data_IF_583475387519
#
_entry.id   IF_583475387519
#
_cell.length_a   1.000
_cell.length_b   1.000
_cell.length_c   1.000
_cell.angle_alpha   90.00
_cell.angle_beta   90.00
_cell.angle_gamma   90.00
#
_symmetry.space_group_name_H-M   'P 1'
#
loop_
_entity.id
_entity.type
_entity.pdbx_description
1 polymer ?
#
# COMPACT_ATOMS: atom_id res chain seq x y z
N UNK A 1 -25.10 -23.02 -29.52
CA UNK A 1 -24.01 -22.18 -29.49
C UNK A 1 -23.55 -21.66 -27.39
N UNK A 2 -22.43 -22.99 -27.07
CA UNK A 2 -22.39 -22.70 -25.43
C UNK A 2 -22.04 -21.53 -25.13
N UNK A 3 -23.04 -20.66 -23.95
CA UNK A 3 -22.64 -19.50 -23.97
C UNK A 3 -21.62 -19.69 -23.18
N UNK A 4 -20.75 -19.55 -22.99
CA UNK A 4 -19.35 -19.07 -22.10
C UNK A 4 -19.85 -18.44 -20.89
N UNK A 5 -19.45 -18.88 -19.81
CA UNK A 5 -20.25 -18.55 -18.70
C UNK A 5 -19.24 -16.71 -18.44
N UNK A 6 -20.21 -15.80 -18.28
CA UNK A 6 -19.40 -14.28 -17.69
C UNK A 6 -18.41 -14.73 -16.89
N UNK A 7 -17.03 -15.28 -16.78
CA UNK A 7 -16.35 -15.45 -15.49
C UNK A 7 -15.81 -13.83 -15.14
N UNK A 8 -15.80 -13.82 -13.96
CA UNK A 8 -15.91 -12.12 -13.30
C UNK A 8 -14.37 -12.95 -12.00
N UNK A 9 -13.19 -12.37 -12.50
CA UNK A 9 -11.73 -12.97 -11.63
C UNK A 9 -11.27 -11.55 -10.95
N UNK A 10 -11.04 -11.63 -9.46
CA UNK A 10 -10.24 -11.13 -8.66
C UNK A 10 -9.32 -11.61 -7.70
N UNK A 11 -8.12 -11.04 -8.03
CA UNK A 11 -6.88 -11.22 -7.01
C UNK A 11 -7.38 -10.49 -5.47
N UNK A 12 -7.20 -11.34 -4.19
CA UNK A 12 -7.74 -10.61 -3.17
C UNK A 12 -6.17 -10.74 -2.38
N UNK A 13 -6.12 -9.85 -1.41
CA UNK A 13 -5.08 -9.71 -0.64
C UNK A 13 -5.16 -10.92 0.31
N UNK A 14 -4.07 -11.19 0.57
CA UNK A 14 -4.01 -12.12 2.04
C UNK A 14 -4.76 -11.48 3.09
N UNK A 15 -3.82 -10.28 3.63
CA UNK A 15 -5.00 -10.40 4.93
C UNK A 15 -6.45 -10.20 4.89
N UNK A 16 -6.92 -10.01 3.74
CA UNK A 16 -8.17 -9.37 3.12
C UNK A 16 -8.84 -10.82 3.08
N UNK A 17 -8.47 -12.02 2.59
CA UNK A 17 -8.96 -13.36 2.11
C UNK A 17 -10.23 -13.31 2.74
N UNK A 18 -9.79 -14.01 3.97
CA UNK A 18 -10.97 -14.44 5.16
C UNK A 18 -12.47 -13.68 4.90
N UNK A 19 -12.27 -12.17 5.35
CA UNK A 19 -13.29 -11.29 5.10
C UNK A 19 -14.21 -11.12 3.67
N UNK A 20 -13.40 -10.87 2.41
CA UNK A 20 -14.11 -11.16 1.28
C UNK A 20 -14.29 -12.41 1.23
N UNK A 21 -13.64 -13.62 1.38
CA UNK A 21 -14.32 -15.16 1.07
C UNK A 21 -15.77 -14.79 2.21
N UNK A 22 -15.83 -14.58 3.12
CA UNK A 22 -17.34 -14.56 4.07
C UNK A 22 -18.05 -13.86 3.62
N UNK A 23 -17.99 -12.83 3.07
CA UNK A 23 -18.61 -11.58 2.39
C UNK A 23 -19.23 -11.88 0.92
N UNK A 24 -18.78 -12.72 0.41
CA UNK A 24 -19.29 -13.61 -1.09
C UNK A 24 -20.28 -14.73 -0.42
N UNK A 25 -19.78 -15.72 0.24
CA UNK A 25 -20.11 -16.69 0.66
C UNK A 25 -21.86 -16.74 1.25
N UNK A 26 -21.82 -15.03 1.91
CA UNK A 26 -23.03 -14.65 2.92
C UNK A 26 -24.02 -14.25 1.34
N UNK A 27 -23.30 -13.82 0.41
CA UNK A 27 -24.42 -12.96 -1.01
C UNK A 27 -24.50 -14.36 -2.32
N UNK A 28 -23.78 -15.33 -1.83
CA UNK A 28 -23.52 -15.64 -3.46
C UNK A 28 -24.04 -17.32 -2.77
N UNK A 29 -24.20 -17.65 -1.34
CA UNK A 29 -24.32 -19.30 -0.67
C UNK A 29 -22.87 -19.79 -1.09
N UNK A 30 -23.04 -20.88 -0.60
CA UNK A 30 -21.53 -21.89 -0.80
C UNK A 30 -21.31 -22.01 -2.15
N UNK A 31 -19.81 -21.78 -1.84
CA UNK A 31 -18.38 -21.79 -3.38
C UNK A 31 -19.03 -22.98 -4.12
N UNK A 32 -18.87 -23.08 -5.35
CA UNK A 32 -18.58 -24.38 -6.18
C UNK A 32 -17.13 -25.27 -5.49
N UNK A 33 -15.95 -24.02 -5.11
CA UNK A 33 -14.81 -24.59 -5.11
C UNK A 33 -14.13 -23.59 -3.97
N UNK A 34 -13.54 -24.44 -2.82
CA UNK A 34 -12.77 -23.03 -1.81
C UNK A 34 -11.78 -24.13 -1.63
N UNK A 35 -10.15 -23.91 -1.93
CA UNK A 35 -9.45 -24.22 -1.51
C UNK A 35 -8.45 -22.59 -0.33
N UNK A 36 -7.34 -22.97 0.01
CA UNK A 36 -6.61 -22.01 0.40
C UNK A 36 -6.00 -20.84 -0.55
N UNK A 37 -6.28 -20.67 -1.31
CA UNK A 37 -6.02 -20.30 -2.82
C UNK A 37 -6.52 -19.52 -3.62
N UNK A 38 -7.81 -20.78 -3.48
CA UNK A 38 -8.93 -20.38 -4.66
C UNK A 38 -10.18 -20.49 -4.40
N UNK A 39 -11.28 -19.83 -4.58
CA UNK A 39 -12.61 -19.69 -4.36
C UNK A 39 -13.13 -19.37 -5.63
N UNK A 40 -14.41 -20.23 -6.28
CA UNK A 40 -15.20 -20.23 -6.80
C UNK A 40 -16.56 -20.10 -6.97
N UNK A 41 -17.45 -19.12 -6.66
CA UNK A 41 -18.64 -18.71 -6.65
C UNK A 41 -19.51 -18.92 -8.10
N UNK A 42 -20.75 -19.19 -8.20
CA UNK A 42 -21.66 -19.43 -9.16
C UNK A 42 -23.30 -18.59 -9.18
N UNK A 43 -23.59 -17.64 -9.78
CA UNK A 43 -24.57 -16.94 -9.39
C UNK A 43 -25.50 -17.53 -10.19
N UNK A 44 -27.02 -18.27 -9.28
CA UNK A 44 -27.87 -19.27 -9.39
C UNK A 44 -29.03 -18.33 -10.53
N UNK A 45 -29.11 -17.26 -10.86
CA UNK A 45 -29.51 -16.22 -11.79
C UNK A 45 -29.33 -16.04 -13.29
N UNK A 46 -27.71 -15.74 -12.90
CA UNK A 46 -27.29 -15.25 -14.43
C UNK A 46 -25.87 -16.76 -15.18
N UNK A 47 -25.53 -17.49 -14.89
CA UNK A 47 -24.44 -17.96 -14.98
C UNK A 47 -23.60 -17.59 -15.12
N UNK A 48 -23.41 -16.45 -14.22
CA UNK A 48 -21.89 -16.10 -13.79
C UNK A 48 -21.20 -16.86 -12.99
N UNK A 49 -20.12 -16.62 -13.38
CA UNK A 49 -18.82 -17.31 -12.42
C UNK A 49 -17.97 -15.82 -11.24
N UNK A 50 -17.91 -16.12 -10.38
CA UNK A 50 -16.88 -15.14 -9.46
C UNK A 50 -15.91 -16.15 -8.96
N UNK A 51 -14.64 -16.07 -9.75
CA UNK A 51 -13.48 -16.42 -8.84
C UNK A 51 -12.88 -15.72 -8.49
N UNK A 52 -12.17 -15.60 -7.14
CA UNK A 52 -11.22 -14.86 -6.26
C UNK A 52 -10.03 -15.78 -6.33
N UNK A 53 -8.98 -15.26 -6.29
CA UNK A 53 -7.34 -15.56 -5.97
C UNK A 53 -6.99 -15.06 -4.82
N UNK A 54 -6.49 -15.87 -3.78
CA UNK A 54 -5.90 -15.23 -2.92
C UNK A 54 -4.16 -15.00 -3.36
N UNK A 55 -3.80 -13.44 -2.94
CA UNK A 55 -2.50 -13.37 -2.94
C UNK A 55 -1.76 -13.72 -2.46
N UNK A 56 -0.61 -14.74 -2.72
CA UNK A 56 0.23 -15.35 -2.02
C UNK A 56 1.10 -14.46 -0.84
N UNK A 57 1.39 -15.13 0.28
CA UNK A 57 1.60 -15.01 1.43
C UNK A 57 3.44 -14.45 1.39
N UNK A 58 4.10 -14.66 0.42
CA UNK A 58 4.95 -13.94 0.15
C UNK A 58 4.89 -12.20 -0.38
N UNK A 59 3.64 -11.47 -0.50
CA UNK A 59 3.89 -10.03 -0.82
C UNK A 59 3.98 -9.39 0.49
N UNK A 60 3.65 -10.22 1.51
CA UNK A 60 3.42 -9.40 2.71
C UNK A 60 4.58 -9.46 4.23
N UNK A 61 5.79 -10.13 3.57
CA UNK A 61 7.44 -10.36 4.73
C UNK A 61 8.19 -9.49 3.91
N UNK A 62 8.56 -8.06 4.19
CA UNK A 62 9.53 -7.02 4.10
C UNK A 62 8.83 -6.13 3.23
N UNK A 63 7.73 -5.10 3.60
CA UNK A 63 7.89 -3.71 3.41
C UNK A 63 9.13 -3.13 4.08
N UNK A 64 9.71 -2.76 3.93
CA UNK A 64 11.18 -1.97 4.27
C UNK A 64 10.07 -0.73 5.19
N UNK A 65 9.83 -0.63 6.45
CA UNK A 65 9.47 0.17 7.21
C UNK A 65 10.13 1.37 6.94
N UNK A 66 9.00 2.98 6.45
CA UNK A 66 9.46 3.40 6.80
C UNK A 66 10.27 4.24 7.70
N UNK A 67 11.82 4.51 7.57
CA UNK A 67 12.69 4.42 8.84
C UNK A 67 12.76 6.41 8.76
N UNK A 68 11.23 6.92 9.91
CA UNK A 68 11.58 7.69 10.50
C UNK A 68 12.30 8.42 11.12
N UNK A 69 12.90 10.00 10.67
CA UNK A 69 13.90 10.67 11.29
C UNK A 69 12.91 11.95 11.71
N UNK A 70 12.86 12.22 13.11
CA UNK A 70 12.46 13.39 13.45
C UNK A 70 13.39 14.59 13.47
N UNK A 71 13.47 15.42 13.14
CA UNK A 71 14.05 16.58 13.07
C UNK A 71 13.78 17.74 14.56
N UNK A 72 14.27 18.23 14.97
CA UNK A 72 14.46 19.23 15.84
C UNK A 72 14.73 20.62 15.98
N UNK A 73 14.21 21.09 16.65
CA UNK A 73 14.30 22.76 16.94
C UNK A 73 13.80 23.46 16.24
N UNK A 74 13.69 24.88 16.32
CA UNK A 74 12.80 25.75 15.49
C UNK A 74 12.98 26.03 13.82
N UNK A 75 14.56 25.57 13.30
CA UNK A 75 14.91 25.85 11.72
C UNK A 75 14.25 24.39 11.42
N UNK A 76 13.45 23.61 11.73
CA UNK A 76 13.59 21.95 11.06
C UNK A 76 12.99 22.05 10.10
N UNK A 77 12.11 22.95 9.36
CA UNK A 77 11.87 23.06 8.11
C UNK A 77 13.43 23.26 6.91
N UNK A 78 13.84 23.85 7.27
CA UNK A 78 15.06 23.85 6.52
C UNK A 78 16.40 22.94 6.66
N UNK A 79 16.18 21.87 8.07
CA UNK A 79 17.14 20.87 7.80
C UNK A 79 16.09 19.47 7.66
N UNK A 80 14.85 19.54 7.25
CA UNK A 80 14.29 18.76 6.71
C UNK A 80 14.61 18.75 5.02
N UNK A 81 14.70 20.47 4.31
CA UNK A 81 14.80 19.86 2.99
C UNK A 81 16.50 20.08 2.85
N UNK A 82 17.54 20.24 3.83
CA UNK A 82 19.52 19.82 3.47
C UNK A 82 19.22 18.24 3.55
N UNK A 83 18.06 17.55 4.42
CA UNK A 83 18.95 16.26 4.37
C UNK A 83 17.94 15.94 3.35
N UNK A 84 16.84 16.03 2.71
CA UNK A 84 16.54 15.49 1.12
C UNK A 84 17.67 16.20 0.20
N UNK A 85 17.77 17.43 -0.06
CA UNK A 85 18.93 17.53 -0.97
C UNK A 85 19.88 16.80 -0.35
N UNK A 86 20.31 16.47 0.57
CA UNK A 86 22.07 15.54 1.01
C UNK A 86 21.28 13.91 0.78
N UNK A 87 20.01 13.58 0.43
CA UNK A 87 19.94 11.99 0.16
C UNK A 87 20.06 11.78 -1.34
N UNK A 88 19.21 12.45 -1.86
CA UNK A 88 19.26 13.09 -3.00
C UNK A 88 20.22 12.74 -4.11
N UNK A 89 21.70 14.00 -3.61
CA UNK A 89 22.76 14.11 -4.12
C UNK A 89 23.40 12.54 -3.82
N UNK A 90 23.31 12.05 -2.73
CA UNK A 90 24.13 10.34 -2.26
C UNK A 90 23.13 9.48 -3.32
N UNK A 91 22.19 9.44 -4.32
CA UNK A 91 21.84 8.53 -4.96
C UNK A 91 20.25 8.04 -4.60
N UNK A 92 19.77 8.50 -3.64
CA UNK A 92 18.00 8.22 -3.25
C UNK A 92 17.69 8.94 -4.47
N UNK A 93 15.80 8.04 -4.75
CA UNK A 93 15.35 8.75 -5.65
C UNK A 93 13.80 9.75 -4.55
N UNK A 94 13.69 10.72 -5.33
CA UNK A 94 12.33 11.58 -4.71
C UNK A 94 10.96 10.85 -4.98
N UNK A 95 11.00 10.23 -3.79
CA UNK A 95 9.33 10.01 -3.60
C UNK A 95 8.67 11.49 -3.25
N UNK A 96 8.30 12.14 -2.35
CA UNK A 96 8.09 13.20 -2.08
C UNK A 96 8.60 14.47 -1.70
N UNK A 97 8.94 15.43 -2.41
CA UNK A 97 9.52 16.67 -1.88
C UNK A 97 9.31 17.44 -0.91
N UNK A 98 10.27 17.96 0.15
CA UNK A 98 9.80 18.56 1.35
C UNK A 98 8.54 19.81 1.15
N UNK A 99 7.40 19.30 2.22
CA UNK A 99 6.15 20.02 2.04
C UNK A 99 5.78 20.09 3.44
N UNK A 100 5.16 21.25 3.26
CA UNK A 100 4.10 22.07 4.98
C UNK A 100 2.45 20.74 4.46
N UNK A 101 2.79 20.01 5.43
CA UNK A 101 1.26 19.58 5.84
C UNK A 101 0.87 19.96 7.32
N UNK A 102 -0.45 20.05 7.31
CA UNK A 102 -1.09 20.75 8.54
C UNK A 102 -2.22 21.78 8.17
N UNK A 103 -3.32 21.85 9.19
CA UNK A 103 -4.67 22.44 8.79
C UNK A 103 -4.19 23.71 9.12
N UNK A 104 -4.31 24.54 7.89
CA UNK A 104 -4.33 26.19 7.78
C UNK A 104 -4.77 26.99 9.02
N UNK A 105 -3.42 27.49 9.34
CA UNK A 105 -3.38 28.24 10.69
C UNK A 105 -2.74 27.50 11.96
N UNK A 106 -2.17 26.53 11.66
CA UNK A 106 -1.54 26.12 12.85
C UNK A 106 -0.30 26.19 11.84
N UNK A 107 1.21 26.02 13.10
CA UNK A 107 2.35 25.42 12.66
C UNK A 107 2.60 24.37 12.21
N UNK A 108 3.20 24.42 10.63
CA UNK A 108 2.90 23.32 9.48
C UNK A 108 4.41 22.47 10.30
N UNK A 109 3.74 21.11 9.91
CA UNK A 109 4.77 19.98 9.80
C UNK A 109 5.67 19.86 8.29
N UNK A 110 6.81 20.01 8.32
CA UNK A 110 7.36 19.86 7.47
C UNK A 110 7.36 18.06 7.27
N UNK A 111 7.60 17.64 5.91
CA UNK A 111 7.95 16.11 5.73
C UNK A 111 8.60 15.86 4.44
N UNK A 112 9.13 15.38 4.39
CA UNK A 112 10.15 14.79 2.93
C UNK A 112 9.78 13.39 2.96
N UNK A 113 10.26 12.53 1.93
CA UNK A 113 10.50 11.04 1.38
C UNK A 113 10.71 10.83 0.60
N UNK A 114 11.79 10.26 0.81
CA UNK A 114 12.95 9.50 -0.60
C UNK A 114 13.51 7.95 -0.05
N UNK A 115 13.37 7.21 -1.38
CA UNK A 115 14.28 6.09 -1.33
C UNK A 115 15.18 5.73 -1.62
N UNK A 116 15.79 4.78 -0.91
CA UNK A 116 16.99 3.90 -1.38
C UNK A 116 17.01 2.38 -1.85
N UNK A 117 16.92 1.80 -2.81
CA UNK A 117 17.25 1.04 -3.61
C UNK A 117 17.85 0.96 -5.49
N UNK A 118 17.29 -0.35 -5.76
CA UNK A 118 17.79 -0.58 -7.01
C UNK A 118 16.78 -0.76 -7.94
N UNK A 119 15.49 -1.08 -7.42
CA UNK A 119 14.20 -1.17 -8.59
C UNK A 119 13.50 -0.06 -8.66
N UNK A 120 12.99 1.16 -8.34
CA UNK A 120 12.34 1.90 -7.65
C UNK A 120 10.63 1.14 -7.11
N UNK A 121 10.75 0.43 -6.73
CA UNK A 121 9.84 -0.93 -6.63
C UNK A 121 10.11 -0.55 -5.26
N UNK A 122 9.10 0.16 -4.61
CA UNK A 122 8.14 0.65 -2.81
C UNK A 122 8.12 -0.55 -2.45
N UNK A 123 7.94 -1.48 -2.66
CA UNK A 123 8.25 -3.06 -1.71
C UNK A 123 9.36 -3.38 -1.72
N UNK A 124 10.19 -3.33 -2.14
CA UNK A 124 11.78 -3.82 -2.25
C UNK A 124 12.74 -2.29 -1.66
N UNK A 125 12.41 -1.50 -1.67
CA UNK A 125 13.18 -0.04 -1.54
C UNK A 125 12.73 0.51 -0.16
N UNK A 126 14.32 0.79 0.62
CA UNK A 126 14.08 1.64 1.86
C UNK A 126 13.61 2.71 1.80
N UNK A 127 12.23 3.05 2.50
CA UNK A 127 11.76 4.22 2.67
C UNK A 127 12.51 5.06 3.74
N UNK A 128 12.79 6.30 3.52
CA UNK A 128 13.37 7.40 4.65
C UNK A 128 12.05 8.64 4.50
N UNK A 129 12.01 9.11 6.24
CA UNK A 129 10.59 9.27 5.91
C UNK A 129 11.51 10.53 7.00
N UNK A 130 11.91 11.83 6.75
CA UNK A 130 12.36 13.40 7.36
C UNK A 130 11.39 14.31 8.07
N UNK A 131 11.07 14.95 9.07
CA UNK A 131 9.70 15.22 9.67
C UNK A 131 9.88 15.90 10.53
N UNK A 132 9.71 16.88 10.65
CA UNK A 132 10.24 17.93 11.50
C UNK A 132 8.22 18.21 11.88
N UNK A 133 8.17 18.49 12.93
CA UNK A 133 6.85 19.34 13.71
C UNK A 133 7.54 20.44 14.71
N UNK A 134 7.22 21.41 14.57
CA UNK A 134 7.70 22.49 15.39
C UNK A 134 7.10 22.36 17.18
N UNK A 135 5.80 21.77 17.35
CA UNK A 135 5.40 21.39 18.26
C UNK A 135 5.52 20.17 18.93
N UNK A 136 6.54 19.50 18.68
CA UNK A 136 6.91 18.13 19.58
C UNK A 136 8.31 18.73 19.93
#
# INVERSE_FOLDING_TARGET
MQNTPDVIEATIQYAQWEEVVRFFTHLYGEPRVQSDSEVVFVSADTSSELRLTRAEEKELTEANEPIYRPVKGSNGEKEVKDLYDKAISQGAYSVQKPKKIGPSNKVDTTIAIVGIGKSRNFLDDQLFCFIHNPNW
#
